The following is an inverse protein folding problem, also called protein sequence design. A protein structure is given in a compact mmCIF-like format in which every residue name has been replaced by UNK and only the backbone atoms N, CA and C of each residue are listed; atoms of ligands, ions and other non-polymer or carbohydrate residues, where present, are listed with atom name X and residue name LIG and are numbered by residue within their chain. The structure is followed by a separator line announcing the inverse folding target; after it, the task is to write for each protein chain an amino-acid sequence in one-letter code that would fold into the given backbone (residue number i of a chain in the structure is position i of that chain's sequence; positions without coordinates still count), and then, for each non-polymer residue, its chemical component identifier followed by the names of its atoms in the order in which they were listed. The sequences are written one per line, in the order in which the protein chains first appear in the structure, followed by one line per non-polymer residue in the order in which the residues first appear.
data_IF_041441658558
#
_entry.id   IF_041441658558
#
_cell.length_a   1.000
_cell.length_b   1.000
_cell.length_c   1.000
_cell.angle_alpha   90.00
_cell.angle_beta   90.00
_cell.angle_gamma   90.00
#
_symmetry.space_group_name_H-M   'P 1'
#
loop_
_entity.id
_entity.type
_entity.pdbx_description
1 polymer ?
#
# COMPACT_ATOMS: atom_id res chain seq x y z
N UNK A 1 5.80 -25.22 -5.82
CA UNK A 1 4.75 -25.57 -4.12
C UNK A 1 5.14 -24.66 -3.59
N UNK A 2 4.09 -23.97 -2.90
CA UNK A 2 4.16 -23.51 -1.63
C UNK A 2 3.80 -24.33 -0.84
N UNK A 3 4.85 -24.71 0.59
CA UNK A 3 4.79 -25.33 1.47
C UNK A 3 3.91 -25.02 2.39
N UNK A 4 3.66 -23.86 2.73
CA UNK A 4 2.92 -22.95 3.79
C UNK A 4 1.66 -22.49 2.50
N UNK A 5 0.20 -22.71 3.00
CA UNK A 5 -0.82 -21.98 1.73
C UNK A 5 -1.35 -20.66 2.67
N UNK A 6 -0.79 -20.03 4.05
CA UNK A 6 -1.35 -19.20 4.67
C UNK A 6 -0.71 -17.65 3.60
N UNK A 7 -2.12 -17.19 3.68
CA UNK A 7 -2.03 -15.51 3.17
C UNK A 7 -2.02 -14.49 3.73
N UNK A 8 -1.55 -13.37 4.23
CA UNK A 8 -1.94 -12.13 4.49
C UNK A 8 -2.56 -11.06 3.28
N UNK A 9 -3.77 -10.90 2.96
CA UNK A 9 -3.87 -10.27 1.92
C UNK A 9 -4.57 -8.67 2.65
N UNK A 10 -4.07 -7.89 2.32
CA UNK A 10 -3.92 -6.25 2.51
C UNK A 10 -4.78 -6.11 1.84
N UNK A 11 -6.21 -6.07 1.91
CA UNK A 11 -7.54 -5.43 1.01
C UNK A 11 -7.56 -3.60 0.87
N UNK A 12 -7.69 -3.52 -0.53
CA UNK A 12 -7.67 -1.97 -1.11
C UNK A 12 -9.44 -2.10 -0.58
N UNK A 13 -9.66 -1.22 -0.12
CA UNK A 13 -10.85 -0.69 0.00
C UNK A 13 -11.68 -0.57 -1.41
N UNK A 14 -10.88 -0.07 -2.14
CA UNK A 14 -12.00 0.47 -3.45
C UNK A 14 -12.45 -0.92 -4.31
N UNK A 15 -11.22 -2.23 -3.93
CA UNK A 15 -12.03 -3.32 -4.21
C UNK A 15 -13.08 -4.12 -3.88
N UNK A 16 -13.52 -3.31 -2.52
CA UNK A 16 -14.93 -3.39 -2.29
C UNK A 16 -15.85 -3.45 -2.84
N UNK A 17 -15.97 -1.93 -3.63
CA UNK A 17 -16.83 -1.96 -4.97
C UNK A 17 -17.58 -2.76 -5.71
N UNK A 18 -18.49 -2.49 -5.13
CA UNK A 18 -19.58 -3.73 -6.12
C UNK A 18 -19.92 -2.67 -7.51
N UNK A 19 -19.58 -3.78 -8.69
CA UNK A 19 -20.14 -2.85 -9.88
C UNK A 19 -22.00 -3.76 -9.84
N UNK A 20 -22.28 -3.14 -11.04
CA UNK A 20 -23.48 -3.46 -11.32
C UNK A 20 -24.11 -4.18 -11.63
N UNK A 21 -23.45 -5.30 -12.16
CA UNK A 21 -23.41 -6.51 -13.23
C UNK A 21 -22.87 -7.63 -11.92
N UNK A 22 -22.07 -7.06 -11.43
CA UNK A 22 -21.70 -8.36 -10.26
C UNK A 22 -22.02 -8.48 -8.76
N UNK A 23 -22.42 -9.65 -8.36
CA UNK A 23 -22.64 -9.80 -6.70
C UNK A 23 -21.76 -9.37 -5.79
N UNK A 24 -20.60 -9.75 -6.15
CA UNK A 24 -19.16 -9.73 -5.80
C UNK A 24 -18.47 -8.72 -6.30
N UNK A 25 -17.74 -8.12 -5.25
CA UNK A 25 -16.50 -7.26 -5.09
C UNK A 25 -15.47 -7.32 -5.54
N UNK A 26 -14.20 -6.83 -6.40
CA UNK A 26 -13.15 -7.78 -6.57
C UNK A 26 -12.48 -8.39 -5.19
N UNK A 27 -12.26 -7.90 -4.03
CA UNK A 27 -11.76 -8.54 -3.25
C UNK A 27 -12.57 -10.07 -2.78
N UNK A 28 -13.74 -9.73 -2.57
CA UNK A 28 -14.58 -11.27 -2.39
C UNK A 28 -13.97 -12.21 -3.65
N UNK A 29 -13.84 -11.87 -4.80
CA UNK A 29 -13.63 -12.67 -6.22
C UNK A 29 -12.58 -13.47 -5.93
N UNK A 30 -11.42 -11.79 -5.73
CA UNK A 30 -9.61 -12.67 -5.20
C UNK A 30 -9.64 -13.85 -3.69
N UNK A 31 -10.56 -12.96 -2.91
CA UNK A 31 -10.35 -14.29 -1.69
C UNK A 31 -10.72 -15.65 -2.18
N UNK A 32 -12.26 -15.65 -2.99
CA UNK A 32 -12.51 -16.83 -2.99
C UNK A 32 -11.77 -17.54 -4.25
N UNK A 33 -11.12 -17.01 -5.37
CA UNK A 33 -10.09 -18.02 -5.88
C UNK A 33 -9.07 -18.29 -4.64
N UNK A 34 -8.50 -17.93 -3.88
CA UNK A 34 -7.16 -17.80 -3.16
C UNK A 34 -7.87 -19.16 -2.79
N UNK A 35 -9.23 -19.33 -1.84
CA UNK A 35 -9.13 -20.03 -1.13
C UNK A 35 -9.56 -21.50 -1.57
N UNK A 36 -10.30 -21.57 -2.86
CA UNK A 36 -10.41 -22.51 -3.96
C UNK A 36 -9.39 -23.52 -4.10
N UNK A 37 -7.85 -22.97 -4.19
CA UNK A 37 -6.75 -23.19 -4.98
C UNK A 37 -5.90 -23.81 -3.08
N UNK A 38 -6.89 -23.82 -2.24
CA UNK A 38 -6.60 -23.82 -1.08
C UNK A 38 -5.65 -22.98 0.08
N UNK A 39 -5.81 -22.17 -0.59
CA UNK A 39 -5.27 -20.39 0.05
C UNK A 39 -6.00 -20.67 1.81
N UNK A 40 -5.29 -20.31 2.59
CA UNK A 40 -5.95 -19.70 4.06
C UNK A 40 -5.40 -18.39 3.63
N UNK A 41 -6.61 -17.44 4.19
CA UNK A 41 -6.79 -16.07 3.66
C UNK A 41 -7.05 -15.44 5.01
N UNK A 42 -5.71 -14.91 5.53
CA UNK A 42 -6.17 -13.54 6.47
C UNK A 42 -5.80 -12.27 6.11
N UNK A 43 -7.33 -11.65 6.01
CA UNK A 43 -7.70 -10.36 5.65
C UNK A 43 -7.34 -8.84 6.83
N UNK A 44 -6.31 -8.53 6.00
CA UNK A 44 -5.79 -6.62 6.89
C UNK A 44 -6.39 -5.79 6.34
N UNK A 45 -6.95 -4.63 6.79
CA UNK A 45 -7.55 -3.54 6.53
C UNK A 45 -7.16 -2.85 7.09
N UNK A 46 -6.83 -1.40 7.10
CA UNK A 46 -7.02 -0.46 8.51
C UNK A 46 -7.91 0.20 8.79
N UNK A 47 -8.13 0.79 9.95
CA UNK A 47 -9.14 0.97 10.42
C UNK A 47 -9.82 2.25 9.84
N UNK A 48 -10.85 3.06 9.27
CA UNK A 48 -11.06 4.26 9.16
C UNK A 48 -11.12 4.79 7.79
N UNK A 49 -11.32 6.43 7.11
CA UNK A 49 -10.60 6.11 5.70
C UNK A 49 -9.26 6.09 5.26
N UNK A 50 -9.17 5.94 3.66
CA UNK A 50 -7.95 6.12 3.25
C UNK A 50 -6.91 7.01 3.38
N UNK A 51 -5.37 6.52 4.14
CA UNK A 51 -4.92 8.19 4.48
C UNK A 51 -4.44 8.36 3.45
N UNK A 52 -4.26 9.88 3.92
CA UNK A 52 -3.84 11.05 2.90
C UNK A 52 -2.42 10.53 2.10
N UNK A 53 -1.57 10.57 1.27
CA UNK A 53 -0.96 10.26 0.31
C UNK A 53 0.26 11.05 0.96
N UNK A 54 0.09 12.50 1.89
CA UNK A 54 1.22 13.19 2.69
C UNK A 54 1.58 12.51 4.14
N UNK A 55 0.70 11.36 4.55
CA UNK A 55 1.29 10.51 6.01
C UNK A 55 1.37 9.72 5.55
N UNK A 56 1.36 8.67 4.31
CA UNK A 56 2.25 7.98 3.85
C UNK A 56 3.57 7.91 3.50
N UNK A 57 3.63 9.56 2.59
CA UNK A 57 4.93 10.14 2.90
C UNK A 57 6.06 9.68 3.92
N UNK A 58 5.35 10.56 5.05
CA UNK A 58 5.83 11.10 5.85
C UNK A 58 6.35 9.40 6.67
N UNK A 59 5.06 8.19 6.95
CA UNK A 59 5.46 7.35 7.17
C UNK A 59 7.03 6.57 6.70
N UNK A 60 6.83 6.58 5.05
CA UNK A 60 8.13 6.03 4.65
C UNK A 60 9.29 6.78 5.40
N UNK A 61 9.42 8.10 4.72
CA UNK A 61 9.95 9.00 5.20
C UNK A 61 10.77 8.67 6.46
N UNK A 62 10.36 8.41 7.75
CA UNK A 62 10.27 8.22 8.94
C UNK A 62 11.18 6.69 9.61
N UNK A 63 10.60 5.44 8.25
CA UNK A 63 11.13 4.19 7.98
C UNK A 63 12.25 4.47 8.21
N UNK A 64 12.53 5.09 6.48
CA UNK A 64 14.07 5.18 5.52
C UNK A 64 14.54 5.92 6.23
N UNK A 65 14.20 6.85 7.44
CA UNK A 65 15.90 7.76 7.69
C UNK A 65 16.63 7.24 8.90
N UNK A 66 15.77 5.75 9.66
CA UNK A 66 16.35 4.83 10.70
C UNK A 66 17.19 5.59 11.72
N UNK A 67 16.33 6.54 12.01
CA UNK A 67 16.84 7.24 13.19
C UNK A 67 15.94 7.35 14.91
N UNK A 68 14.36 6.75 14.36
CA UNK A 68 13.65 7.03 15.74
C UNK A 68 13.23 5.00 15.71
N UNK A 69 14.04 4.58 16.64
CA UNK A 69 13.98 3.27 17.20
C UNK A 69 12.35 2.65 17.10
N UNK A 70 10.90 3.76 17.07
CA UNK A 70 9.83 3.00 17.33
C UNK A 70 9.48 2.78 15.88
N UNK A 71 10.20 2.83 14.71
CA UNK A 71 9.73 2.72 13.53
C UNK A 71 10.53 1.44 12.89
N UNK A 72 9.96 0.33 12.19
CA UNK A 72 10.83 -0.95 12.23
C UNK A 72 11.46 -0.49 10.50
N UNK A 73 12.92 -1.00 11.03
CA UNK A 73 13.70 -0.96 9.43
C UNK A 73 13.11 -1.73 8.28
N UNK A 74 13.13 -1.48 7.50
CA UNK A 74 12.87 -2.02 6.07
C UNK A 74 13.86 -2.43 5.06
N UNK A 75 14.14 -3.84 4.93
CA UNK A 75 14.76 -4.67 3.96
C UNK A 75 13.82 -4.58 2.43
N UNK A 76 14.56 -4.78 0.98
CA UNK A 76 14.19 -5.22 0.18
C UNK A 76 15.15 -6.06 -0.19
N UNK A 77 14.45 -7.47 -0.55
CA UNK A 77 15.15 -8.08 -1.36
C UNK A 77 15.12 -7.92 -2.67
N UNK A 78 16.46 -7.59 -3.36
CA UNK A 78 16.98 -6.91 -4.51
C UNK A 78 16.53 -7.94 -6.23
N UNK A 79 16.98 -9.21 -5.79
CA UNK A 79 16.32 -10.33 -6.48
C UNK A 79 14.82 -10.36 -6.53
N UNK A 80 14.43 -10.92 -5.56
CA UNK A 80 12.94 -11.00 -5.45
C UNK A 80 11.77 -9.97 -5.51
N UNK A 81 12.40 -8.74 -5.03
CA UNK A 81 11.45 -7.72 -5.19
C UNK A 81 11.70 -6.60 -6.49
N UNK A 82 12.36 -6.93 -7.65
CA UNK A 82 12.57 -5.98 -8.80
C UNK A 82 11.79 -5.50 -9.18
N UNK A 83 10.27 -5.77 -9.40
CA UNK A 83 9.14 -4.80 -9.55
C UNK A 83 8.80 -4.11 -8.43
N UNK A 84 9.21 -4.29 -7.42
CA UNK A 84 8.78 -2.69 -6.32
C UNK A 84 9.89 -1.91 -6.18
N UNK A 85 10.73 -2.58 -6.38
CA UNK A 85 12.21 -1.22 -6.37
C UNK A 85 11.93 -0.69 -7.27
N UNK A 86 11.79 -1.35 -8.93
CA UNK A 86 11.35 -0.23 -9.70
C UNK A 86 10.51 0.74 -10.14
N UNK A 87 9.65 0.04 -9.07
CA UNK A 87 8.08 1.10 -9.31
C UNK A 87 8.25 2.39 -8.20
N UNK A 88 9.01 1.60 -7.15
CA UNK A 88 9.15 2.71 -6.01
C UNK A 88 10.27 3.88 -6.31
N UNK A 89 11.09 3.55 -7.29
CA UNK A 89 12.01 4.28 -7.59
C UNK A 89 11.88 5.09 -8.31
N UNK A 90 11.23 4.96 -9.70
CA UNK A 90 10.12 5.53 -10.82
C UNK A 90 9.49 6.62 -9.88
N UNK A 91 8.75 6.54 -8.82
CA UNK A 91 7.86 7.03 -8.46
C UNK A 91 8.69 8.55 -8.17
N UNK A 92 7.77 9.45 -8.59
CA UNK A 92 8.16 10.83 -8.56
C UNK A 92 6.88 10.97 -7.66
N UNK A 93 7.42 12.22 -6.51
CA UNK A 93 7.02 12.91 -5.51
C UNK A 93 6.56 14.29 -6.39
N UNK A 94 5.35 14.68 -6.49
CA UNK A 94 4.99 16.15 -6.00
C UNK A 94 4.30 16.89 -4.68
N UNK A 95 4.84 18.19 -4.78
CA UNK A 95 4.25 19.08 -3.31
C UNK A 95 3.01 19.80 -4.17
N UNK A 96 2.27 20.26 -3.24
CA UNK A 96 1.04 20.64 -3.30
C UNK A 96 1.64 22.33 -2.59
N UNK A 97 0.24 23.00 -3.22
CA UNK A 97 0.44 24.67 -2.34
C UNK A 97 0.70 24.66 -0.67
N UNK A 98 0.13 23.59 -0.23
CA UNK A 98 0.33 23.39 1.30
C UNK A 98 1.43 23.04 1.84
N UNK A 99 2.49 22.51 0.96
CA UNK A 99 4.01 21.78 1.52
C UNK A 99 3.33 20.42 1.71
N UNK A 100 2.06 19.67 1.12
CA UNK A 100 1.55 18.15 1.16
C UNK A 100 2.21 17.86 0.17
N UNK A 101 2.92 16.56 0.23
CA UNK A 101 3.25 15.48 -0.68
C UNK A 101 2.44 14.09 -1.10
N UNK A 102 2.87 13.74 -2.31
CA UNK A 102 1.59 12.83 -3.32
C UNK A 102 2.99 12.23 -3.92
N UNK A 103 1.91 10.63 -4.48
CA UNK A 103 2.60 10.36 -5.36
C UNK A 103 2.49 11.27 -6.85
N UNK A 104 3.25 11.12 -7.96
CA UNK A 104 2.65 11.42 -8.84
C UNK A 104 2.09 10.43 -9.79
N UNK A 105 0.93 10.12 -9.99
CA UNK A 105 0.53 9.19 -10.64
C UNK A 105 -0.06 9.26 -12.25
N UNK A 106 0.72 10.31 -13.33
CA UNK A 106 0.59 10.33 -14.42
C UNK A 106 1.66 9.01 -15.01
N UNK A 107 2.27 8.65 -14.52
CA UNK A 107 2.92 7.18 -15.34
C UNK A 107 2.14 6.04 -15.56
N UNK A 108 0.93 5.80 -14.19
CA UNK A 108 -0.27 4.86 -14.56
C UNK A 108 -1.23 5.01 -15.61
N UNK A 109 -1.25 6.24 -16.27
CA UNK A 109 -1.86 6.50 -17.40
C UNK A 109 -1.60 6.94 -18.78
N UNK A 110 0.42 6.54 -19.02
CA UNK A 110 0.66 6.67 -20.00
C UNK A 110 1.25 4.93 -20.29
N UNK A 111 0.37 4.72 -21.49
CA UNK A 111 0.88 4.05 -22.31
C UNK A 111 1.99 3.11 -22.98
N UNK A 112 3.15 4.14 -22.86
CA UNK A 112 4.38 3.39 -23.52
C UNK A 112 5.39 3.10 -21.85
N UNK A 113 4.50 3.13 -20.52
CA UNK A 113 5.52 2.77 -19.58
C UNK A 113 5.14 1.48 -19.56
N UNK A 114 5.84 0.52 -18.68
CA UNK A 114 5.16 -0.49 -18.34
C UNK A 114 4.40 -0.93 -16.88
N UNK A 115 3.16 -1.40 -16.99
CA UNK A 115 2.90 -1.53 -15.62
C UNK A 115 3.37 -1.87 -14.38
N UNK A 116 4.39 -2.61 -14.41
CA UNK A 116 5.46 -2.88 -13.52
C UNK A 116 6.34 -1.71 -13.01
N UNK A 117 6.70 -0.61 -14.08
CA UNK A 117 7.19 0.46 -14.17
C UNK A 117 6.67 1.71 -13.56
N UNK A 118 4.99 1.86 -13.36
CA UNK A 118 4.03 2.55 -12.87
C UNK A 118 4.33 2.20 -11.14
N UNK A 119 3.24 3.31 -10.44
CA UNK A 119 2.96 2.95 -9.51
C UNK A 119 2.40 2.15 -8.88
N UNK A 120 2.00 1.25 -9.35
CA UNK A 120 1.37 0.11 -8.76
C UNK A 120 1.81 -0.94 -7.55
N UNK A 121 3.36 -1.58 -7.66
CA UNK A 121 3.90 -1.77 -6.75
C UNK A 121 4.50 -1.02 -5.76
N UNK A 122 4.45 -0.21 -5.72
CA UNK A 122 4.93 0.73 -4.47
C UNK A 122 3.56 1.22 -3.67
N UNK A 123 2.28 1.10 -4.65
CA UNK A 123 1.05 1.63 -3.70
C UNK A 123 0.80 0.13 -2.80
N UNK A 124 0.84 -1.31 -2.94
CA UNK A 124 0.90 -2.16 -2.89
C UNK A 124 1.36 -2.45 -1.69
N UNK A 125 2.62 -2.08 -1.44
CA UNK A 125 3.42 -2.24 -0.47
C UNK A 125 3.66 -0.73 0.54
N UNK A 126 2.73 0.10 0.11
CA UNK A 126 2.34 1.66 0.94
C UNK A 126 0.94 1.09 1.28
N UNK A 127 0.20 0.12 1.10
CA UNK A 127 -1.07 -0.40 1.58
C UNK A 127 -0.37 -1.32 2.91
N UNK A 128 0.14 -2.26 2.94
CA UNK A 128 1.07 -2.98 3.81
C UNK A 128 1.56 -2.38 5.09
N UNK A 129 2.62 -1.33 4.40
CA UNK A 129 3.19 -0.43 5.49
C UNK A 129 2.60 0.50 6.36
N UNK A 130 1.17 1.04 5.99
CA UNK A 130 0.05 1.78 6.33
C UNK A 130 -0.18 1.16 7.17
N UNK A 131 -1.20 -0.40 6.84
CA UNK A 131 -1.74 -1.16 8.00
C UNK A 131 -1.41 -1.73 9.08
N UNK A 132 0.05 -1.84 8.46
CA UNK A 132 1.08 -1.80 9.78
C UNK A 132 1.36 -1.15 10.68
N UNK A 133 1.87 0.10 10.43
CA UNK A 133 2.76 0.86 11.03
C UNK A 133 2.33 2.56 11.51
N UNK A 134 0.68 2.80 10.28
CA UNK A 134 0.55 3.62 10.49
C UNK A 134 0.35 4.53 11.42
N UNK A 135 -0.42 3.48 12.64
CA UNK A 135 -0.24 4.40 14.20
C UNK A 135 0.79 4.70 14.63
N UNK A 136 1.95 4.07 14.40
CA UNK A 136 3.19 4.77 14.61
C UNK A 136 3.55 6.32 14.44
N UNK A 137 2.74 6.40 13.19
CA UNK A 137 3.19 8.01 12.65
C UNK A 137 2.30 8.83 13.65
N UNK A 138 1.11 8.37 13.92
CA UNK A 138 0.05 9.31 14.94
C UNK A 138 0.43 9.42 16.26
N UNK A 139 1.14 8.35 16.68
CA UNK A 139 2.10 8.82 18.37
C UNK A 139 3.28 9.09 18.33
N UNK A 140 4.15 9.40 16.74
CA UNK A 140 4.94 9.81 16.92
C UNK A 140 4.89 11.57 16.48
N UNK A 141 4.25 11.84 15.79
CA UNK A 141 3.68 13.43 15.69
C UNK A 141 2.50 13.94 16.00
N UNK A 142 2.11 13.35 16.86
CA UNK A 142 0.39 13.60 17.64
C UNK A 142 -0.48 14.43 17.03
N UNK A 143 -0.81 13.49 15.09
CA UNK A 143 -2.04 13.63 14.72
C UNK A 143 -3.16 13.55 15.67
N UNK A 144 -3.68 14.23 15.61
CA UNK A 144 -5.06 14.50 16.37
C UNK A 144 -6.30 13.99 14.90
N UNK A 145 -6.74 13.12 15.22
CA UNK A 145 -7.71 12.96 14.00
C UNK A 145 -8.80 13.61 14.30
N UNK A 146 -8.45 14.45 13.36
CA UNK A 146 -9.43 15.61 12.76
C UNK A 146 -10.52 14.62 12.07
N UNK A 147 -11.41 13.96 13.52
CA UNK A 147 -12.17 14.05 13.26
C UNK A 147 -13.57 14.50 14.30
N UNK A 148 -14.22 15.21 13.62
CA UNK A 148 -15.72 15.77 13.82
C UNK A 148 -16.40 15.80 12.73
#
# INVERSE_FOLDING_TARGET
NHINKHLHYYRDRYGDARRANNKKSYNELAIERLEKHGWTVEQHTHAGMEPPQHDKYLLWASILAEKDERFPKKRFNGSKCKYTLISMNNTRVIEDREGRFAKDKRSERNQSILPEEATHFGDAVDKRVWTKYGHLLRQAYGFVDARI
#
